data_IF_879731343969
#
_entry.id   IF_879731343969
#
_cell.length_a   1.000
_cell.length_b   1.000
_cell.length_c   1.000
_cell.angle_alpha   90.00
_cell.angle_beta   90.00
_cell.angle_gamma   90.00
#
_symmetry.space_group_name_H-M   'P 1'
#
loop_
_entity.id
_entity.type
_entity.pdbx_description
1 polymer ?
#
# COMPACT_ATOMS: atom_id res chain seq x y z
N UNK A 1 -11.15 3.31 0.02
CA UNK A 1 -9.90 2.24 -0.24
C UNK A 1 -10.51 0.44 -0.88
N UNK A 2 -11.86 0.46 -0.18
CA UNK A 2 -12.16 -1.12 -0.26
C UNK A 2 -12.93 -1.03 -2.36
N UNK A 3 -13.75 0.12 -2.21
CA UNK A 3 -13.78 0.13 -4.16
C UNK A 3 -12.61 -0.34 -5.13
N UNK A 4 -11.53 0.56 -4.65
CA UNK A 4 -10.24 0.75 -4.96
C UNK A 4 -9.93 -0.63 -5.37
N UNK A 5 -9.49 -1.69 -4.07
CA UNK A 5 -8.97 -2.65 -4.20
C UNK A 5 -9.72 -4.27 -4.96
N UNK A 6 -11.16 -3.30 -5.09
CA UNK A 6 -12.10 -4.82 -5.88
C UNK A 6 -11.98 -4.58 -7.10
N UNK A 7 -12.09 -3.06 -7.31
CA UNK A 7 -11.89 -3.23 -9.22
C UNK A 7 -10.32 -3.55 -9.54
N UNK A 8 -9.49 -3.30 -8.97
CA UNK A 8 -7.98 -3.51 -9.17
C UNK A 8 -7.87 -5.40 -8.96
N UNK A 9 -8.74 -6.22 -7.56
CA UNK A 9 -8.78 -7.67 -8.08
C UNK A 9 -9.69 -8.24 -9.06
N UNK A 10 -10.52 -7.48 -9.41
CA UNK A 10 -11.44 -7.40 -11.34
C UNK A 10 -10.30 -7.97 -12.55
N UNK A 11 -9.56 -6.37 -12.23
CA UNK A 11 -8.17 -5.75 -13.49
C UNK A 11 -7.27 -7.09 -13.52
N UNK A 12 -6.82 -7.05 -12.53
CA UNK A 12 -5.26 -8.03 -12.73
C UNK A 12 -5.99 -9.52 -12.41
N UNK A 13 -7.08 -9.99 -11.67
CA UNK A 13 -7.56 -11.26 -11.47
C UNK A 13 -9.16 -11.81 -11.84
N UNK A 14 -9.39 -11.87 -13.21
CA UNK A 14 -10.47 -11.56 -13.99
C UNK A 14 -11.06 -12.68 -13.66
N UNK A 15 -10.37 -14.04 -13.28
CA UNK A 15 -11.03 -15.34 -13.27
C UNK A 15 -11.32 -15.84 -11.46
N UNK A 16 -11.03 -14.55 -10.41
CA UNK A 16 -10.89 -14.91 -9.53
C UNK A 16 -12.46 -14.66 -8.92
N UNK A 17 -12.70 -15.49 -7.54
CA UNK A 17 -14.06 -15.31 -7.23
C UNK A 17 -13.66 -14.49 -5.49
N UNK A 18 -14.15 -13.26 -5.70
CA UNK A 18 -13.96 -12.06 -4.97
C UNK A 18 -14.80 -12.11 -3.70
N UNK A 19 -13.85 -11.68 -2.79
CA UNK A 19 -15.06 -11.87 -1.09
C UNK A 19 -14.57 -10.60 -0.60
N UNK A 20 -15.54 -9.55 -0.37
CA UNK A 20 -15.78 -8.62 0.25
C UNK A 20 -15.49 -8.97 2.02
N UNK A 21 -14.64 -8.45 2.73
CA UNK A 21 -14.79 -8.78 4.24
C UNK A 21 -14.85 -6.98 5.01
N UNK A 22 -15.88 -7.26 5.89
CA UNK A 22 -16.15 -5.95 6.27
C UNK A 22 -15.72 -5.90 8.08
N UNK A 23 -15.38 -4.60 8.10
CA UNK A 23 -14.94 -4.44 9.92
C UNK A 23 -15.84 -5.15 11.10
N UNK A 24 -15.64 -5.73 12.04
CA UNK A 24 -13.98 -5.79 12.37
C UNK A 24 -12.88 -7.17 11.98
N UNK A 25 -13.92 -7.85 11.17
CA UNK A 25 -13.33 -8.78 10.64
C UNK A 25 -12.04 -8.20 9.46
N UNK A 26 -10.86 -8.77 9.44
CA UNK A 26 -9.93 -8.51 8.15
C UNK A 26 -9.47 -9.48 7.67
N UNK A 27 -9.40 -8.80 5.99
CA UNK A 27 -9.11 -9.82 4.77
C UNK A 27 -8.10 -10.69 5.15
N UNK A 28 -6.83 -10.80 5.47
CA UNK A 28 -5.45 -11.69 5.65
C UNK A 28 -6.27 -12.93 6.58
N UNK A 29 -6.96 -12.44 7.80
CA UNK A 29 -7.97 -13.47 8.82
C UNK A 29 -8.55 -14.55 8.18
N UNK A 30 -9.17 -13.74 7.29
CA UNK A 30 -10.08 -15.35 5.83
C UNK A 30 -8.80 -16.32 5.28
N UNK A 31 -7.14 -15.46 5.18
CA UNK A 31 -6.61 -16.55 4.55
C UNK A 31 -5.97 -17.44 5.82
N UNK A 32 -5.64 -17.08 7.09
CA UNK A 32 -5.41 -18.10 8.41
C UNK A 32 -6.00 -18.61 8.30
N UNK A 33 -7.87 -18.50 7.71
CA UNK A 33 -8.07 -19.49 8.80
C UNK A 33 -8.85 -20.82 7.19
N UNK A 34 -8.36 -20.44 6.32
CA UNK A 34 -8.78 -21.39 5.04
C UNK A 34 -9.18 -21.39 3.92
N UNK A 35 -10.35 -19.94 4.68
CA UNK A 35 -11.47 -19.75 3.94
C UNK A 35 -11.09 -18.86 2.67
N UNK A 36 -10.01 -18.12 2.21
CA UNK A 36 -9.78 -17.96 1.11
C UNK A 36 -8.59 -18.02 0.73
N UNK A 37 -7.76 -18.42 -0.75
CA UNK A 37 -6.37 -18.44 -1.14
C UNK A 37 -5.12 -17.00 -0.85
N UNK A 38 -5.73 -16.09 -0.79
CA UNK A 38 -5.04 -14.68 -0.69
C UNK A 38 -5.81 -13.48 -0.61
N UNK A 39 -5.18 -12.36 0.19
CA UNK A 39 -5.82 -11.43 0.03
C UNK A 39 -4.86 -10.13 -0.95
N UNK A 40 -5.69 -9.16 -1.71
CA UNK A 40 -4.90 -8.13 -2.20
C UNK A 40 -4.66 -6.92 -1.08
N UNK A 41 -3.65 -6.52 -0.32
CA UNK A 41 -3.34 -5.18 0.60
C UNK A 41 -2.21 -4.29 0.08
N UNK A 42 -1.70 -3.59 0.72
CA UNK A 42 -0.32 -2.43 0.27
C UNK A 42 0.70 -3.51 0.59
N UNK A 43 1.81 -3.10 0.08
CA UNK A 43 3.01 -3.70 0.45
C UNK A 43 3.29 -3.22 1.87
N UNK A 44 3.34 -2.19 2.33
CA UNK A 44 3.32 -1.87 3.33
C UNK A 44 2.73 -2.62 4.54
N UNK A 45 1.61 -2.91 4.34
CA UNK A 45 0.39 -4.10 5.41
C UNK A 45 1.34 -5.83 5.30
N UNK A 46 1.49 -5.73 3.72
CA UNK A 46 1.75 -7.48 3.71
C UNK A 46 3.36 -7.26 4.33
N UNK A 47 4.14 -6.54 4.16
CA UNK A 47 5.41 -6.68 5.26
C UNK A 47 5.41 -6.83 6.53
N UNK A 48 4.53 -6.26 6.71
CA UNK A 48 3.77 -5.91 8.64
C UNK A 48 3.24 -7.62 9.02
N UNK A 49 2.31 -8.33 8.27
CA UNK A 49 1.76 -9.27 8.07
C UNK A 49 2.47 -10.96 8.02
N UNK A 50 3.78 -10.55 7.09
CA UNK A 50 4.26 -11.82 7.07
C UNK A 50 5.85 -12.07 8.09
N UNK A 51 6.05 -10.85 9.03
CA UNK A 51 6.70 -10.71 10.22
C UNK A 51 5.64 -11.21 11.25
N UNK A 52 4.58 -10.95 11.42
CA UNK A 52 3.69 -11.16 12.72
C UNK A 52 3.67 -12.73 12.40
N UNK A 53 2.84 -13.30 11.23
CA UNK A 53 2.05 -14.37 10.81
C UNK A 53 3.29 -15.67 9.50
N UNK A 54 3.82 -15.78 9.92
CA UNK A 54 5.14 -16.89 9.56
C UNK A 54 4.14 -17.88 8.51
N UNK A 55 2.92 -17.75 8.62
CA UNK A 55 1.89 -18.92 7.93
C UNK A 55 1.43 -18.33 6.24
N UNK A 56 2.07 -16.67 6.50
CA UNK A 56 1.76 -15.97 5.53
C UNK A 56 2.67 -15.54 4.70
N UNK A 57 2.89 -15.59 3.07
CA UNK A 57 3.67 -15.13 1.94
C UNK A 57 3.61 -13.97 1.13
N UNK A 58 4.39 -13.56 1.02
CA UNK A 58 4.07 -12.48 0.15
C UNK A 58 4.50 -13.25 -1.53
N UNK A 59 3.48 -12.56 -2.24
CA UNK A 59 3.37 -13.67 -3.60
C UNK A 59 5.05 -13.20 -4.65
N UNK A 60 5.63 -13.77 -5.26
CA UNK A 60 6.79 -12.84 -5.52
C UNK A 60 6.75 -12.01 -7.13
N UNK A 61 5.59 -12.23 -7.85
CA UNK A 61 5.09 -11.67 -8.64
C UNK A 61 5.42 -9.98 -8.79
N UNK A 62 5.49 -9.61 -7.85
CA UNK A 62 5.79 -8.23 -7.58
C UNK A 62 4.50 -7.21 -7.36
N UNK A 63 4.77 -6.25 -7.48
CA UNK A 63 4.07 -5.36 -6.98
C UNK A 63 2.83 -4.76 -8.43
N UNK A 64 1.90 -5.17 -8.57
CA UNK A 64 0.84 -4.77 -9.68
C UNK A 64 0.45 -3.36 -9.86
N UNK A 65 0.69 -2.78 -8.81
CA UNK A 65 0.43 -1.51 -9.15
C UNK A 65 0.66 -0.04 -7.85
N UNK A 66 1.92 0.25 -8.00
CA UNK A 66 2.57 1.05 -7.75
C UNK A 66 1.83 2.36 -7.71
N UNK A 67 1.31 2.97 -6.49
CA UNK A 67 0.73 4.05 -5.98
C UNK A 67 1.72 5.45 -5.43
N UNK A 68 1.31 6.22 -6.24
CA UNK A 68 2.05 7.58 -5.74
C UNK A 68 1.46 8.11 -4.74
N UNK A 69 1.84 9.07 -3.69
CA UNK A 69 1.62 9.48 -2.59
C UNK A 69 1.72 11.03 -2.58
N UNK A 70 1.02 12.03 -2.17
CA UNK A 70 1.15 13.48 -2.51
C UNK A 70 0.51 13.98 -1.12
N UNK A 71 0.85 15.26 -1.00
CA UNK A 71 0.51 15.96 -0.07
C UNK A 71 -0.57 17.27 -0.60
N UNK A 72 -2.08 17.10 -0.26
CA UNK A 72 -2.95 18.62 -0.32
C UNK A 72 -3.28 19.36 0.56
N UNK A 73 -2.43 20.65 -0.25
CA UNK A 73 -3.02 21.88 0.51
C UNK A 73 -3.84 22.70 -0.19
N UNK A 74 -4.70 23.52 0.68
CA UNK A 74 -5.90 24.73 0.01
C UNK A 74 -5.21 24.95 -1.37
N UNK A 75 -5.80 25.11 -2.12
CA UNK A 75 -5.34 25.89 -3.40
C UNK A 75 -5.62 27.05 -3.73
N UNK A 76 -5.72 27.63 -2.58
CA UNK A 76 -6.00 29.25 -2.34
C UNK A 76 -4.61 29.85 -1.64
N UNK A 77 -3.93 28.59 -1.14
CA UNK A 77 -2.63 29.24 -0.59
C UNK A 77 -1.57 28.81 -0.39
N UNK A 78 -1.18 30.10 -2.18
CA UNK A 78 -0.04 29.89 -2.24
C UNK A 78 1.32 29.51 -1.76
N UNK A 79 1.28 30.16 -1.08
CA UNK A 79 2.64 30.15 -0.12
C UNK A 79 2.96 29.54 0.41
N UNK A 80 1.89 28.53 1.69
CA UNK A 80 1.82 27.15 2.16
C UNK A 80 2.03 26.05 1.01
N UNK A 81 1.68 26.32 -0.19
CA UNK A 81 1.88 25.36 -1.08
C UNK A 81 3.38 25.35 -2.11
N UNK A 82 4.16 26.57 -2.04
CA UNK A 82 5.62 26.81 -2.32
C UNK A 82 6.23 26.37 -1.48
N UNK A 83 6.01 26.56 0.25
CA UNK A 83 6.87 25.88 1.21
C UNK A 83 6.90 24.77 0.94
N UNK A 84 5.48 23.74 1.25
CA UNK A 84 5.76 22.16 1.11
C UNK A 84 6.06 21.54 -0.13
N UNK A 85 6.29 22.08 -1.04
CA UNK A 85 6.68 21.54 -2.48
C UNK A 85 8.32 21.69 -2.25
N UNK A 86 8.55 22.62 -1.62
CA UNK A 86 10.30 23.16 -1.36
C UNK A 86 10.43 21.83 -0.89
N UNK A 87 10.25 22.00 0.50
CA UNK A 87 10.03 21.31 1.61
C UNK A 87 10.19 19.37 1.04
N UNK A 88 9.21 19.06 0.33
CA UNK A 88 9.56 17.90 -0.47
C UNK A 88 10.55 17.54 -1.70
N UNK A 89 10.98 18.23 -2.39
CA UNK A 89 11.88 18.37 -3.03
C UNK A 89 13.51 18.36 -2.54
N UNK A 90 13.48 19.19 -1.24
CA UNK A 90 14.70 19.42 -0.99
C UNK A 90 14.96 17.70 0.09
N UNK A 91 13.81 17.28 0.63
CA UNK A 91 13.73 15.88 1.21
C UNK A 91 14.04 14.93 0.43
N UNK A 92 13.64 14.90 -0.94
CA UNK A 92 13.96 13.87 -2.08
C UNK A 92 15.71 13.84 -2.32
N UNK A 93 16.15 15.15 -2.78
CA UNK A 93 17.64 15.71 -3.25
C UNK A 93 18.48 14.83 -1.75
N UNK A 94 18.34 15.14 -0.64
CA UNK A 94 18.63 14.55 0.39
C UNK A 94 18.72 13.53 0.59
N UNK A 95 18.30 12.78 0.24
CA UNK A 95 18.10 11.26 0.76
C UNK A 95 17.37 10.57 2.06
N UNK A 96 16.52 11.68 2.19
CA UNK A 96 15.80 11.39 3.43
C UNK A 96 14.70 10.39 3.19
N UNK A 97 13.54 10.78 2.19
CA UNK A 97 13.02 9.37 2.18
C UNK A 97 13.40 8.21 1.06
N UNK A 98 14.56 7.83 0.99
CA UNK A 98 15.09 6.72 0.95
C UNK A 98 15.92 6.17 1.95
N UNK A 99 15.96 7.10 3.26
CA UNK A 99 16.40 6.41 4.10
C UNK A 99 15.03 6.03 5.02
N UNK A 100 14.21 7.01 5.13
CA UNK A 100 13.00 6.37 5.66
C UNK A 100 11.94 5.35 5.21
N UNK A 101 12.46 4.53 3.84
CA UNK A 101 11.81 3.76 3.02
C UNK A 101 12.13 2.62 3.89
N UNK A 102 13.66 2.70 3.52
CA UNK A 102 14.83 1.61 3.85
C UNK A 102 14.57 1.22 5.21
N UNK A 103 14.52 2.04 5.92
CA UNK A 103 13.67 2.28 7.68
C UNK A 103 12.47 0.81 7.79
N UNK A 104 11.69 1.62 6.68
CA UNK A 104 10.39 -0.02 7.00
C UNK A 104 10.22 -0.84 6.07
N UNK A 105 11.54 -0.97 5.54
CA UNK A 105 11.80 -1.79 4.63
C UNK A 105 10.74 -1.76 3.65
N UNK A 106 10.74 -0.55 2.94
CA UNK A 106 9.83 -0.35 1.42
C UNK A 106 10.90 -0.03 0.25
N UNK A 107 9.79 -0.50 -0.73
CA UNK A 107 11.04 -0.38 -2.07
C UNK A 107 10.83 1.42 -2.21
N UNK A 108 11.84 1.82 -2.62
CA UNK A 108 11.88 2.91 -3.78
C UNK A 108 11.11 2.68 -5.02
N UNK A 109 10.52 3.23 -5.32
CA UNK A 109 10.07 3.58 -7.34
C UNK A 109 11.29 3.71 -7.90
#
# INVERSE_FOLDING_TARGET
MELHKKRKAKEFFPRSKLKSVEAPARDFQEVLAGRADGNITSSTEANKLVITYPELAIVQDGEKNPAFLAMMVSKDDKEWNDYVSKWINDKKTSGFFTNLLAKYNLKSL
#
